data_IF_076083297754
#
_entry.id   IF_076083297754
#
_cell.length_a   1.000
_cell.length_b   1.000
_cell.length_c   1.000
_cell.angle_alpha   90.00
_cell.angle_beta   90.00
_cell.angle_gamma   90.00
#
_symmetry.space_group_name_H-M   'P 1'
#
loop_
_entity.id
_entity.type
_entity.pdbx_description
1 polymer ?
#
# COMPACT_ATOMS: atom_id res chain seq x y z
N UNK A 1 75.97 51.17 41.70
CA UNK A 1 75.27 51.39 40.86
C UNK A 1 74.75 50.54 40.32
N UNK A 2 73.57 49.77 39.96
CA UNK A 2 72.48 49.23 39.11
C UNK A 2 72.97 47.86 39.36
N UNK A 3 70.96 47.53 39.75
CA UNK A 3 70.25 46.60 40.40
C UNK A 3 70.32 45.41 39.31
N UNK A 4 70.42 44.19 39.70
CA UNK A 4 70.34 43.09 38.90
C UNK A 4 69.34 42.23 39.97
N UNK A 5 67.61 42.31 38.65
CA UNK A 5 67.07 41.41 39.44
C UNK A 5 66.79 40.12 38.71
N UNK A 6 66.82 39.39 39.59
CA UNK A 6 66.78 37.73 39.50
C UNK A 6 65.00 37.89 39.53
N UNK A 7 64.35 37.17 37.57
CA UNK A 7 63.26 37.18 38.43
C UNK A 7 63.14 35.51 38.05
N UNK A 8 62.06 35.00 39.10
CA UNK A 8 61.59 33.82 39.27
C UNK A 8 60.81 33.00 38.25
N UNK A 9 61.33 32.36 37.37
CA UNK A 9 60.91 31.60 36.50
C UNK A 9 61.53 30.17 35.90
N UNK A 10 60.52 28.91 36.91
CA UNK A 10 61.05 27.91 36.38
C UNK A 10 60.63 26.74 37.49
N UNK A 11 59.90 26.14 37.47
CA UNK A 11 58.61 25.15 37.61
C UNK A 11 57.34 25.06 37.83
N UNK A 12 56.86 24.65 36.93
CA UNK A 12 55.37 24.11 36.64
C UNK A 12 54.99 24.23 35.14
N UNK A 13 55.32 22.44 34.66
CA UNK A 13 54.87 22.61 33.02
C UNK A 13 55.49 21.04 33.71
N UNK A 14 54.01 20.23 33.63
CA UNK A 14 54.63 18.84 33.11
C UNK A 14 53.14 18.17 34.21
N UNK A 15 51.56 18.66 33.41
CA UNK A 15 50.92 17.43 34.03
C UNK A 15 49.78 17.83 33.56
N UNK A 16 49.47 18.34 32.55
CA UNK A 16 47.90 18.51 31.56
C UNK A 16 47.93 18.02 30.29
N UNK A 17 47.85 16.92 30.20
CA UNK A 17 48.52 16.45 28.84
C UNK A 17 47.47 14.49 28.54
N UNK A 18 46.30 14.47 29.25
CA UNK A 18 45.89 12.78 29.17
C UNK A 18 44.45 13.15 29.36
N UNK A 19 43.45 14.10 29.12
CA UNK A 19 42.10 14.01 29.66
C UNK A 19 41.50 14.75 28.47
N UNK A 20 42.19 15.15 27.29
CA UNK A 20 41.45 15.36 26.00
C UNK A 20 40.66 14.83 25.07
N UNK A 21 40.83 13.63 25.30
CA UNK A 21 40.24 12.32 24.29
C UNK A 21 39.34 11.76 24.22
N UNK A 22 38.26 12.50 25.27
CA UNK A 22 37.43 11.46 25.82
C UNK A 22 35.80 12.38 25.31
N UNK A 23 35.92 13.14 24.32
CA UNK A 23 34.46 14.06 24.41
C UNK A 23 35.14 14.41 22.73
N UNK A 24 34.97 13.62 21.65
CA UNK A 24 34.50 13.84 20.54
C UNK A 24 33.35 13.37 20.47
N UNK A 25 32.50 14.77 19.61
CA UNK A 25 30.70 14.84 20.02
C UNK A 25 30.90 13.45 18.87
N UNK A 26 29.84 12.15 19.25
CA UNK A 26 29.62 11.67 18.19
C UNK A 26 29.03 11.93 17.13
N UNK A 27 29.94 11.83 15.79
CA UNK A 27 29.24 12.45 14.56
C UNK A 27 27.77 11.77 14.57
N UNK A 28 27.11 12.92 14.15
CA UNK A 28 25.73 12.99 13.85
C UNK A 28 25.68 12.05 12.21
N UNK A 29 25.64 11.35 12.05
CA UNK A 29 25.35 10.71 10.44
C UNK A 29 24.59 11.50 10.38
N UNK A 30 23.95 12.08 9.30
CA UNK A 30 23.15 12.48 8.71
C UNK A 30 22.34 11.36 7.88
N UNK A 31 20.29 11.40 8.76
CA UNK A 31 19.93 10.20 8.44
C UNK A 31 20.07 10.09 6.84
N UNK A 32 20.08 8.72 6.80
CA UNK A 32 19.50 8.44 4.83
C UNK A 32 18.16 8.67 4.90
N UNK A 33 17.98 9.53 3.86
CA UNK A 33 16.60 9.86 3.75
C UNK A 33 16.08 8.87 2.72
N UNK A 34 14.96 8.09 2.65
CA UNK A 34 14.28 7.65 1.53
C UNK A 34 12.83 7.57 1.32
N UNK A 35 12.64 7.62 -0.19
CA UNK A 35 11.70 8.40 -0.56
C UNK A 35 10.85 6.68 -0.85
N UNK A 36 9.45 7.15 -0.62
CA UNK A 36 8.46 5.94 -0.41
C UNK A 36 6.46 6.73 -0.97
N UNK A 37 6.00 5.94 -1.77
CA UNK A 37 5.26 6.35 -2.73
C UNK A 37 3.97 5.48 -2.69
N UNK A 38 2.88 5.62 -1.72
CA UNK A 38 1.50 5.23 -1.77
C UNK A 38 0.01 6.16 -2.14
N UNK A 39 -0.97 4.95 -1.94
CA UNK A 39 -2.34 5.91 -2.43
C UNK A 39 -2.68 6.79 -1.56
N UNK A 40 -3.50 7.69 -2.00
CA UNK A 40 -4.06 9.01 -1.25
C UNK A 40 -4.57 8.33 0.17
N UNK A 41 -4.87 9.13 0.69
CA UNK A 41 -5.45 8.89 2.04
C UNK A 41 -6.71 8.42 2.46
N UNK A 42 -6.85 7.34 3.17
CA UNK A 42 -8.41 6.66 3.36
C UNK A 42 -8.42 5.69 2.71
N UNK A 43 -7.00 5.37 1.99
CA UNK A 43 -7.16 4.12 1.50
C UNK A 43 -6.08 2.83 3.16
N UNK A 44 -6.15 1.53 2.76
CA UNK A 44 -5.74 0.68 3.57
C UNK A 44 -3.78 0.58 3.14
N UNK A 45 -3.43 0.44 1.81
CA UNK A 45 -2.44 0.99 1.28
C UNK A 45 -1.29 1.97 2.18
N UNK A 46 -2.73 3.24 1.95
CA UNK A 46 -2.13 4.22 2.97
C UNK A 46 -1.58 4.00 4.75
N UNK A 47 -2.47 3.46 4.69
CA UNK A 47 -2.67 2.82 6.69
C UNK A 47 -1.36 2.43 6.64
N UNK A 48 -1.34 1.08 6.15
CA UNK A 48 0.12 0.38 6.21
C UNK A 48 1.37 1.27 5.46
N UNK A 49 1.52 1.75 4.87
CA UNK A 49 2.59 2.12 4.54
C UNK A 49 2.83 3.46 5.44
N UNK A 50 1.99 4.30 5.92
CA UNK A 50 2.27 5.16 6.73
C UNK A 50 2.96 4.77 8.72
N UNK A 51 2.05 3.79 8.50
CA UNK A 51 2.60 2.53 9.69
C UNK A 51 4.03 2.00 9.42
N UNK A 52 4.08 1.56 8.43
CA UNK A 52 5.90 1.12 8.29
C UNK A 52 6.51 2.35 7.90
N UNK A 53 6.55 3.58 7.48
CA UNK A 53 7.37 4.81 7.73
C UNK A 53 7.48 5.33 9.17
N UNK A 54 6.35 5.25 9.76
CA UNK A 54 6.47 5.82 11.11
C UNK A 54 7.46 4.77 12.38
N UNK A 55 7.37 3.71 11.93
CA UNK A 55 7.60 2.23 12.96
C UNK A 55 9.36 2.41 12.45
N UNK A 56 9.63 2.60 11.26
CA UNK A 56 11.44 2.29 11.03
C UNK A 56 11.43 4.38 11.14
N UNK A 57 11.22 5.29 11.09
CA UNK A 57 11.41 6.19 11.75
C UNK A 57 11.86 6.62 13.08
N UNK A 58 11.30 6.02 13.81
CA UNK A 58 11.11 5.67 15.54
C UNK A 58 12.44 4.56 15.62
N UNK A 59 12.42 3.52 15.05
CA UNK A 59 12.94 2.62 15.70
C UNK A 59 14.89 2.55 15.06
N UNK A 60 14.53 2.96 13.87
CA UNK A 60 16.05 2.99 13.38
C UNK A 60 16.40 4.37 12.76
N UNK A 61 17.33 4.77 13.76
CA UNK A 61 17.56 6.49 13.80
C UNK A 61 18.76 7.03 12.54
N UNK A 62 19.03 5.69 11.56
CA UNK A 62 20.09 5.94 10.59
C UNK A 62 18.84 6.62 9.25
N UNK A 63 17.72 5.95 9.40
CA UNK A 63 16.75 6.26 8.50
C UNK A 63 15.47 7.34 8.57
N UNK A 64 15.35 7.40 7.25
CA UNK A 64 14.05 8.53 7.16
C UNK A 64 13.36 8.21 5.98
N UNK A 65 11.99 8.19 6.53
CA UNK A 65 11.30 7.29 4.95
C UNK A 65 10.33 9.45 4.85
N UNK A 66 10.44 9.70 4.21
CA UNK A 66 9.51 10.41 3.38
C UNK A 66 8.19 9.69 2.96
N UNK A 67 6.93 9.98 3.06
CA UNK A 67 5.69 9.33 2.43
C UNK A 67 5.08 10.43 1.79
N UNK A 68 4.78 9.98 0.62
CA UNK A 68 4.51 10.73 -0.85
C UNK A 68 2.75 9.70 -0.99
N UNK A 69 1.65 10.49 -0.73
CA UNK A 69 0.75 9.93 -0.53
C UNK A 69 -0.12 10.13 -1.63
N UNK A 70 0.06 10.79 -2.97
CA UNK A 70 -0.31 11.25 -4.11
C UNK A 70 -0.05 9.79 -5.45
N UNK A 71 -0.89 10.10 -6.47
CA UNK A 71 -0.67 9.72 -7.99
C UNK A 71 -1.35 8.05 -7.92
N UNK A 72 -0.88 7.28 -8.69
CA UNK A 72 -1.23 5.97 -9.34
C UNK A 72 -0.15 4.80 -9.00
N UNK A 73 -0.17 4.09 -8.49
CA UNK A 73 0.74 2.98 -7.76
C UNK A 73 1.35 2.40 -9.38
N UNK A 74 0.74 2.74 -10.34
CA UNK A 74 1.15 2.19 -11.60
C UNK A 74 2.48 2.85 -12.15
N UNK A 75 2.16 4.61 -11.05
CA UNK A 75 3.40 5.19 -12.18
C UNK A 75 4.21 4.99 -11.03
N UNK A 76 4.51 4.66 -9.97
CA UNK A 76 5.32 4.43 -9.00
C UNK A 76 6.30 3.51 -8.77
N UNK A 77 5.49 2.83 -9.19
CA UNK A 77 6.13 1.23 -9.43
C UNK A 77 7.30 1.05 -10.91
N UNK A 78 7.07 2.18 -11.56
CA UNK A 78 8.09 2.64 -12.65
C UNK A 78 9.12 3.22 -11.85
N UNK A 79 8.94 4.43 -11.16
CA UNK A 79 10.34 5.02 -10.45
C UNK A 79 10.88 4.35 -9.42
N UNK A 80 10.39 3.05 -8.70
CA UNK A 80 11.03 2.95 -8.09
C UNK A 80 12.30 1.43 -9.15
N UNK A 81 11.70 0.91 -10.11
CA UNK A 81 11.68 0.16 -11.01
C UNK A 81 13.37 1.11 -11.49
N UNK A 82 13.21 2.48 -11.68
CA UNK A 82 14.55 3.20 -12.20
C UNK A 82 15.50 3.36 -11.24
N UNK A 83 15.17 3.41 -10.27
CA UNK A 83 15.89 3.82 -9.05
C UNK A 83 15.63 5.15 -8.85
N UNK A 84 14.42 6.05 -9.25
CA UNK A 84 14.27 7.46 -8.79
C UNK A 84 13.20 7.44 -7.47
N UNK A 85 12.91 6.44 -6.58
CA UNK A 85 12.39 6.10 -5.41
C UNK A 85 12.92 4.69 -4.66
N UNK A 86 13.07 4.75 -3.79
CA UNK A 86 12.72 3.46 -3.03
C UNK A 86 11.97 2.66 -2.65
N UNK A 87 11.24 3.16 -2.15
CA UNK A 87 9.59 2.52 -1.93
C UNK A 87 8.43 2.71 -2.63
N UNK A 88 7.05 2.11 -3.05
CA UNK A 88 6.02 2.14 -3.55
C UNK A 88 5.27 1.04 -3.19
N UNK A 89 3.96 1.54 -2.51
CA UNK A 89 2.92 0.39 -2.98
C UNK A 89 2.53 -0.30 -4.14
N UNK A 90 2.76 -1.54 -4.38
CA UNK A 90 2.98 -2.02 -5.69
C UNK A 90 1.37 -3.57 -5.31
N UNK A 91 1.03 -3.74 -6.08
CA UNK A 91 0.71 -5.35 -6.60
C UNK A 91 0.59 -6.65 -7.34
N UNK A 92 0.45 -7.96 -7.10
CA UNK A 92 0.86 -8.68 -8.02
C UNK A 92 0.18 -8.59 -9.70
N UNK A 93 -1.27 -8.25 -9.53
CA UNK A 93 -1.81 -7.54 -10.26
C UNK A 93 -0.83 -6.30 -11.69
N UNK A 94 -0.31 -5.58 -10.57
CA UNK A 94 0.82 -4.61 -11.20
C UNK A 94 1.52 -4.65 -12.19
N UNK A 95 2.59 -6.01 -11.28
CA UNK A 95 3.78 -6.70 -11.69
C UNK A 95 3.22 -7.43 -13.15
N UNK A 96 1.89 -8.69 -13.12
CA UNK A 96 1.39 -8.84 -14.38
C UNK A 96 1.25 -7.99 -15.41
N UNK A 97 0.71 -6.99 -15.18
CA UNK A 97 0.20 -5.77 -16.54
C UNK A 97 1.75 -5.29 -16.73
N UNK A 98 2.66 -5.25 -16.20
CA UNK A 98 4.00 -4.48 -16.46
C UNK A 98 4.71 -5.81 -17.64
N UNK A 99 4.76 -6.91 -17.22
CA UNK A 99 5.27 -8.15 -17.62
C UNK A 99 4.59 -8.65 -19.09
N UNK A 100 3.36 -8.12 -19.29
CA UNK A 100 2.61 -8.73 -20.37
C UNK A 100 2.42 -6.92 -21.03
N UNK A 101 3.26 -6.00 -20.77
CA UNK A 101 2.56 -4.48 -21.41
C UNK A 101 1.45 -4.37 -22.01
N UNK A 102 0.52 -4.43 -20.98
CA UNK A 102 -1.17 -4.44 -20.77
C UNK A 102 -1.61 -3.42 -19.70
N UNK A 103 -2.70 -2.97 -20.73
CA UNK A 103 -3.00 -1.37 -19.74
C UNK A 103 -2.68 0.00 -20.31
N UNK A 104 -2.11 0.37 -19.09
CA UNK A 104 -1.37 1.14 -18.77
C UNK A 104 0.00 1.23 -19.53
N UNK A 105 0.75 0.57 -19.44
CA UNK A 105 2.10 -0.12 -19.84
C UNK A 105 2.16 -0.67 -21.09
N UNK A 106 0.81 -1.00 -22.11
CA UNK A 106 0.82 -1.16 -23.41
C UNK A 106 1.70 -0.43 -24.59
N UNK A 107 2.27 1.10 -23.50
CA UNK A 107 3.06 1.67 -24.51
C UNK A 107 4.45 1.84 -24.31
N UNK A 108 4.57 1.11 -22.87
CA UNK A 108 6.06 1.38 -22.31
C UNK A 108 6.68 0.30 -22.36
N UNK A 109 7.81 0.25 -23.67
CA UNK A 109 8.73 -0.94 -23.96
C UNK A 109 9.42 -1.41 -22.95
N UNK A 110 9.98 -0.78 -22.36
CA UNK A 110 10.45 -1.18 -21.10
C UNK A 110 9.78 -2.03 -20.15
N UNK A 111 8.67 -1.92 -20.00
CA UNK A 111 8.01 -2.41 -18.98
C UNK A 111 8.32 -3.95 -18.15
N UNK A 112 8.16 -4.83 -19.39
CA UNK A 112 8.89 -6.41 -18.89
C UNK A 112 10.30 -6.38 -18.17
N UNK A 113 11.42 -5.27 -18.93
CA UNK A 113 12.75 -5.20 -18.05
C UNK A 113 12.88 -4.68 -16.60
N UNK A 114 11.94 -3.99 -17.20
CA UNK A 114 11.28 -2.95 -15.70
C UNK A 114 10.97 -3.47 -14.32
N UNK A 115 10.13 -4.42 -14.44
CA UNK A 115 9.79 -5.41 -13.44
C UNK A 115 10.47 -6.01 -13.12
N UNK A 116 11.58 -6.63 -13.13
CA UNK A 116 12.40 -7.66 -13.24
C UNK A 116 13.39 -6.83 -12.31
N UNK A 117 13.88 -5.50 -12.51
CA UNK A 117 14.51 -4.85 -11.31
C UNK A 117 13.67 -5.17 -9.81
N UNK A 118 12.42 -5.17 -9.38
CA UNK A 118 11.43 -5.00 -8.59
C UNK A 118 11.75 -6.07 -7.82
N UNK A 119 11.58 -6.17 -6.65
CA UNK A 119 11.91 -6.97 -5.29
C UNK A 119 10.95 -6.57 -4.26
N UNK A 120 9.87 -7.99 -3.91
CA UNK A 120 8.89 -7.82 -3.00
C UNK A 120 9.57 -7.68 -1.76
N UNK A 121 9.07 -6.28 -0.70
CA UNK A 121 9.16 -6.39 0.84
C UNK A 121 8.61 -7.01 1.59
N UNK A 122 7.65 -6.86 1.34
CA UNK A 122 6.09 -7.72 2.36
C UNK A 122 5.10 -7.71 1.23
N UNK A 123 4.06 -8.42 0.99
CA UNK A 123 2.62 -8.46 1.18
C UNK A 123 1.57 -8.27 2.02
N UNK A 124 0.55 -7.97 1.89
CA UNK A 124 -0.53 -7.53 3.09
C UNK A 124 -1.69 -7.81 2.02
N UNK A 125 -3.17 -7.85 3.05
CA UNK A 125 -4.13 -7.93 2.50
C UNK A 125 -4.69 -6.78 2.30
N UNK A 126 -4.60 -5.74 0.83
CA UNK A 126 -5.46 -5.04 1.33
C UNK A 126 -6.49 -4.53 1.42
N UNK A 127 -7.97 -5.56 1.54
CA UNK A 127 -9.30 -5.62 2.02
C UNK A 127 -9.65 -6.05 0.77
N UNK A 128 -11.39 -5.62 0.71
CA UNK A 128 -12.32 -5.93 -0.65
C UNK A 128 -12.55 -4.79 -1.55
N UNK A 129 -13.08 -5.01 -2.62
CA UNK A 129 -13.64 -4.21 -3.28
C UNK A 129 -15.13 -3.47 -2.66
N UNK A 130 -15.04 -2.67 -2.04
CA UNK A 130 -16.41 -1.91 -1.94
C UNK A 130 -16.94 -1.08 -3.47
N UNK A 131 -18.32 -1.56 -3.52
CA UNK A 131 -18.96 -0.83 -4.70
C UNK A 131 -20.11 -0.26 -4.07
N UNK A 132 -19.93 0.77 -3.67
CA UNK A 132 -21.16 1.58 -2.43
C UNK A 132 -21.97 2.43 -3.02
N UNK A 133 -23.34 2.25 -2.95
CA UNK A 133 -24.23 3.23 -3.71
C UNK A 133 -25.31 3.80 -2.12
N UNK A 134 -26.14 4.73 -1.92
CA UNK A 134 -26.63 5.16 -1.25
C UNK A 134 -28.11 4.56 -1.58
N UNK A 135 -28.58 4.19 -0.05
CA UNK A 135 -29.76 3.16 0.17
C UNK A 135 -31.22 3.71 -0.91
N UNK A 136 -30.58 5.62 -0.62
CA UNK A 136 -31.93 6.40 -1.38
C UNK A 136 -32.08 6.07 -2.82
N UNK A 137 -30.80 5.48 -3.33
CA UNK A 137 -30.76 5.40 -5.22
C UNK A 137 -31.68 4.34 -5.49
N UNK A 138 -32.02 3.04 -4.73
CA UNK A 138 -33.18 1.98 -4.71
C UNK A 138 -31.99 1.13 -5.69
N UNK A 139 -30.99 1.32 -5.72
CA UNK A 139 -29.60 0.48 -6.57
C UNK A 139 -29.24 -0.97 -5.64
N UNK A 140 -29.54 -2.02 -6.26
CA UNK A 140 -29.19 -3.23 -5.64
C UNK A 140 -28.10 -4.22 -5.76
N UNK A 141 -28.01 -3.81 -7.23
CA UNK A 141 -27.26 -5.19 -8.18
C UNK A 141 -26.78 -4.27 -9.25
N UNK A 142 -25.45 -5.03 -9.84
CA UNK A 142 -24.41 -4.23 -10.38
C UNK A 142 -25.45 -4.04 -11.99
N UNK A 143 -26.48 -4.75 -12.07
CA UNK A 143 -26.96 -4.15 -13.34
C UNK A 143 -28.11 -3.37 -13.46
N UNK A 144 -28.09 -3.01 -11.83
CA UNK A 144 -28.64 -1.50 -12.16
C UNK A 144 -28.18 -0.18 -12.25
N UNK A 145 -26.52 0.20 -12.17
CA UNK A 145 -25.76 0.65 -12.79
C UNK A 145 -25.94 1.73 -13.92
N UNK A 146 -26.88 1.08 -14.63
CA UNK A 146 -26.63 1.26 -16.45
C UNK A 146 -26.92 3.01 -15.90
N UNK A 147 -26.46 4.21 -17.11
CA UNK A 147 -26.91 5.69 -16.73
C UNK A 147 -26.29 6.27 -15.75
N UNK A 148 -25.38 5.31 -14.73
CA UNK A 148 -25.17 6.36 -13.60
C UNK A 148 -23.76 6.70 -13.55
N UNK A 149 -23.18 7.68 -12.55
CA UNK A 149 -21.90 8.26 -12.71
C UNK A 149 -21.07 7.48 -11.50
N UNK A 150 -20.51 6.69 -12.15
CA UNK A 150 -19.46 5.83 -11.66
C UNK A 150 -18.31 5.69 -11.44
N UNK A 151 -17.51 5.75 -9.96
CA UNK A 151 -16.27 6.16 -9.85
C UNK A 151 -15.57 4.62 -9.54
N UNK A 152 -15.03 4.20 -10.64
CA UNK A 152 -14.11 3.04 -10.98
C UNK A 152 -12.47 2.98 -10.05
N UNK A 153 -11.90 4.22 -9.59
CA UNK A 153 -10.53 4.37 -9.39
C UNK A 153 -10.06 5.65 -10.19
N UNK A 154 -8.79 5.92 -9.50
CA UNK A 154 -8.11 6.89 -10.54
C UNK A 154 -7.84 6.54 -12.00
N UNK A 155 -8.12 7.62 -12.91
CA UNK A 155 -7.52 7.10 -14.33
C UNK A 155 -6.09 6.57 -14.71
N UNK A 156 -5.99 5.50 -15.62
CA UNK A 156 -4.42 4.52 -15.19
C UNK A 156 -4.36 4.00 -13.93
N UNK A 157 -5.20 3.91 -13.26
CA UNK A 157 -4.91 3.05 -12.13
C UNK A 157 -4.97 1.52 -12.40
N UNK A 158 -4.51 0.56 -11.71
CA UNK A 158 -5.42 -1.07 -11.50
C UNK A 158 -6.42 -0.78 -10.95
N UNK A 159 -6.80 -0.37 -10.27
CA UNK A 159 -8.19 -0.10 -9.46
C UNK A 159 -9.45 0.20 -10.59
N UNK A 160 -9.34 1.27 -11.55
CA UNK A 160 -10.01 1.54 -12.69
C UNK A 160 -10.08 0.29 -13.68
N UNK A 161 -9.15 0.10 -14.31
CA UNK A 161 -8.92 -1.11 -15.15
C UNK A 161 -9.79 -2.83 -14.95
N UNK A 162 -9.60 -2.58 -13.46
CA UNK A 162 -10.08 -3.85 -12.38
C UNK A 162 -12.17 -4.04 -12.38
N UNK A 163 -12.45 -2.27 -12.03
CA UNK A 163 -13.56 -2.34 -11.84
C UNK A 163 -14.45 -2.39 -13.42
N UNK A 164 -13.78 -1.91 -14.29
CA UNK A 164 -14.07 -1.87 -15.81
C UNK A 164 -14.55 -3.62 -16.39
N UNK A 165 -13.39 -4.20 -16.01
CA UNK A 165 -13.34 -6.24 -16.42
C UNK A 165 -14.21 -6.35 -15.16
N UNK A 166 -14.60 -5.91 -14.03
CA UNK A 166 -15.70 -6.65 -13.04
C UNK A 166 -17.35 -6.46 -13.70
N UNK A 167 -17.58 -5.25 -13.79
CA UNK A 167 -19.04 -4.77 -14.58
C UNK A 167 -18.53 -5.79 -16.17
N UNK A 168 -18.12 -5.65 -17.05
CA UNK A 168 -18.13 -6.40 -17.93
C UNK A 168 -18.29 -7.45 -17.96
N UNK A 169 -17.78 -8.46 -17.01
CA UNK A 169 -17.55 -9.83 -16.51
C UNK A 169 -19.17 -9.79 -15.84
N UNK A 170 -19.67 -8.97 -15.21
CA UNK A 170 -21.28 -9.56 -13.90
C UNK A 170 -22.00 -8.78 -15.33
N UNK A 171 -22.07 -8.11 -15.96
CA UNK A 171 -23.67 -7.41 -16.25
C UNK A 171 -22.90 -7.03 -18.19
N UNK A 172 -21.81 -7.35 -18.45
CA UNK A 172 -21.53 -6.94 -19.85
C UNK A 172 -21.47 -5.27 -20.33
N UNK A 173 -21.42 -4.80 -19.21
CA UNK A 173 -21.08 -3.09 -19.38
C UNK A 173 -20.21 -2.80 -19.64
N UNK A 174 -20.27 -1.60 -20.57
CA UNK A 174 -19.06 -0.95 -21.04
C UNK A 174 -19.05 0.86 -20.71
N UNK A 175 -18.06 0.94 -20.30
CA UNK A 175 -18.06 2.21 -19.97
C UNK A 175 -18.20 3.10 -21.28
N UNK A 176 -19.03 4.60 -21.16
CA UNK A 176 -19.05 5.84 -22.23
C UNK A 176 -20.67 5.26 -22.89
N UNK A 177 -21.00 3.89 -22.63
CA UNK A 177 -21.96 3.25 -23.53
C UNK A 177 -23.34 2.90 -22.25
N UNK A 178 -22.86 2.21 -21.13
CA UNK A 178 -23.73 1.60 -20.47
C UNK A 178 -23.17 2.87 -18.84
N UNK A 179 -22.31 3.13 -18.87
CA UNK A 179 -22.22 4.02 -17.55
C UNK A 179 -21.51 5.09 -18.44
N UNK A 180 -21.68 6.28 -17.20
CA UNK A 180 -20.43 7.41 -17.17
C UNK A 180 -19.26 6.70 -16.18
N UNK A 181 -18.23 7.01 -16.23
CA UNK A 181 -17.29 7.15 -15.70
C UNK A 181 -16.48 8.14 -15.17
N UNK A 182 -17.02 8.70 -13.50
CA UNK A 182 -16.21 10.00 -13.50
C UNK A 182 -14.71 9.82 -13.09
N UNK A 183 -13.65 10.69 -13.64
CA UNK A 183 -12.28 10.53 -13.45
C UNK A 183 -12.03 11.50 -12.72
N UNK A 184 -11.78 11.10 -11.57
CA UNK A 184 -11.27 11.75 -10.29
C UNK A 184 -9.81 11.29 -9.59
N UNK A 185 -9.38 11.53 -8.45
CA UNK A 185 -8.63 10.95 -7.73
C UNK A 185 -9.29 10.43 -6.74
N UNK A 186 -8.58 9.91 -5.88
CA UNK A 186 -9.29 9.22 -4.45
C UNK A 186 -10.27 10.08 -3.66
N UNK A 187 -9.19 10.63 -3.07
CA UNK A 187 -9.98 12.26 -2.09
C UNK A 187 -11.33 12.56 -2.50
N UNK A 188 -10.89 13.28 -3.99
CA UNK A 188 -11.74 13.66 -4.95
C UNK A 188 -13.39 13.37 -4.79
N UNK A 189 -12.92 12.03 -5.35
CA UNK A 189 -13.70 10.86 -5.62
C UNK A 189 -15.12 10.44 -4.26
N UNK A 190 -14.38 10.09 -2.86
CA UNK A 190 -14.86 9.93 -1.69
C UNK A 190 -15.56 11.43 -1.59
N UNK A 191 -15.11 12.68 -1.65
CA UNK A 191 -15.99 13.88 -1.59
C UNK A 191 -17.55 13.76 -2.57
N UNK A 192 -16.55 13.36 -3.30
CA UNK A 192 -18.13 13.58 -4.92
C UNK A 192 -19.02 12.90 -4.26
N UNK A 193 -18.61 11.64 -3.96
CA UNK A 193 -20.04 10.69 -3.53
C UNK A 193 -20.55 10.87 -2.17
N UNK A 194 -19.88 11.82 -0.91
CA UNK A 194 -20.03 12.38 -0.23
C UNK A 194 -21.09 13.20 -0.33
N UNK A 195 -20.56 14.10 -1.41
CA UNK A 195 -21.65 15.22 -1.93
C UNK A 195 -23.20 14.69 -3.14
N UNK A 196 -22.86 13.72 -2.87
CA UNK A 196 -24.01 12.97 -4.00
C UNK A 196 -23.88 13.57 -5.89
N UNK A 197 -22.25 13.80 -6.42
CA UNK A 197 -22.13 13.80 -7.20
C UNK A 197 -21.56 12.54 -7.97
N UNK A 198 -21.27 11.26 -7.34
CA UNK A 198 -21.56 10.02 -7.59
C UNK A 198 -22.66 9.68 -7.32
N UNK A 199 -23.01 8.02 -7.90
CA UNK A 199 -24.00 7.37 -7.94
C UNK A 199 -23.62 6.26 -7.45
N UNK A 200 -22.18 5.55 -7.63
CA UNK A 200 -22.06 4.01 -7.52
C UNK A 200 -20.27 4.80 -7.35
N UNK A 201 -19.81 4.38 -6.18
CA UNK A 201 -18.04 4.30 -5.79
C UNK A 201 -17.64 3.11 -5.17
N UNK A 202 -16.57 3.14 -6.26
CA UNK A 202 -15.79 1.99 -5.79
C UNK A 202 -14.23 1.92 -5.31
N UNK A 203 -14.00 1.32 -4.36
CA UNK A 203 -12.82 1.22 -3.56
C UNK A 203 -12.30 0.53 -2.49
N UNK A 204 -11.04 -0.25 -3.30
CA UNK A 204 -10.86 -1.54 -2.82
C UNK A 204 -10.09 -1.04 -1.53
N UNK A 205 -10.84 -1.33 -0.19
CA UNK A 205 -10.45 -1.33 1.18
C UNK A 205 -10.20 -2.30 2.08
N UNK A 206 -9.89 -1.67 3.60
CA UNK A 206 -10.37 -3.26 4.90
C UNK A 206 -12.10 -2.61 4.77
N UNK A 207 -12.59 -3.65 5.42
CA UNK A 207 -14.13 -3.54 6.24
C UNK A 207 -14.08 -3.71 7.92
N UNK A 208 -14.39 -2.62 8.28
CA UNK A 208 -14.71 -1.39 7.99
C UNK A 208 -13.85 -0.48 7.51
N UNK A 209 -13.83 0.93 6.31
CA UNK A 209 -13.29 1.65 5.83
C UNK A 209 -13.55 2.66 6.87
N UNK A 210 -12.10 3.30 7.04
CA UNK A 210 -12.83 4.88 8.04
C UNK A 210 -13.82 5.72 7.50
N UNK A 211 -13.48 6.22 5.81
CA UNK A 211 -13.98 7.21 5.25
C UNK A 211 -15.57 6.41 4.54
N UNK A 212 -15.96 4.95 4.30
CA UNK A 212 -17.00 4.51 4.22
C UNK A 212 -17.84 4.77 5.85
N UNK A 213 -17.78 4.58 6.82
CA UNK A 213 -17.83 4.45 8.39
C UNK A 213 -18.28 5.76 8.26
N UNK A 214 -17.33 6.78 8.37
CA UNK A 214 -17.80 8.11 8.58
C UNK A 214 -19.15 8.79 7.39
N UNK A 215 -19.56 7.94 6.09
CA UNK A 215 -20.51 8.04 5.44
C UNK A 215 -21.58 7.36 5.80
N UNK A 216 -21.41 5.97 6.47
CA UNK A 216 -22.26 5.69 6.98
C UNK A 216 -23.10 6.35 8.43
N UNK A 217 -22.54 6.85 8.83
CA UNK A 217 -23.34 7.25 10.19
C UNK A 217 -24.43 8.12 10.35
N UNK A 218 -24.27 9.30 9.14
CA UNK A 218 -25.49 9.71 8.79
C UNK A 218 -26.54 9.48 7.48
N UNK A 219 -25.99 8.41 6.27
CA UNK A 219 -26.61 7.82 5.31
C UNK A 219 -26.73 6.07 4.92
N UNK A 220 -27.73 5.59 5.03
CA UNK A 220 -28.01 4.43 4.74
C UNK A 220 -27.12 3.74 3.42
N UNK A 221 -26.11 3.25 3.44
CA UNK A 221 -25.26 2.83 2.35
C UNK A 221 -25.75 0.93 2.19
N UNK A 222 -25.77 0.87 0.74
CA UNK A 222 -25.20 -0.48 -0.04
C UNK A 222 -24.33 -0.97 -0.61
N UNK A 223 -23.62 -2.44 -0.06
CA UNK A 223 -22.64 -2.64 -1.25
C UNK A 223 -23.19 -3.90 -2.27
N UNK A 224 -22.96 -3.34 -3.54
CA UNK A 224 -22.98 -4.17 -4.48
C UNK A 224 -22.08 -5.49 -4.35
N UNK A 225 -22.51 -6.43 -4.72
CA UNK A 225 -21.79 -7.57 -4.93
C UNK A 225 -21.66 -8.58 -6.59
N UNK A 226 -20.91 -9.59 -7.07
CA UNK A 226 -20.89 -10.26 -7.52
C UNK A 226 -22.07 -10.97 -7.09
N UNK A 227 -23.33 -11.63 -8.35
CA UNK A 227 -24.34 -12.23 -7.83
C UNK A 227 -23.69 -13.97 -7.87
N UNK A 228 -24.68 -14.80 -7.21
CA UNK A 228 -24.21 -15.90 -7.03
C UNK A 228 -23.82 -16.64 -8.52
N UNK A 229 -24.53 -16.84 -9.24
CA UNK A 229 -25.10 -17.08 -10.64
C UNK A 229 -23.66 -16.88 -11.66
N UNK A 230 -23.25 -15.56 -11.25
CA UNK A 230 -22.12 -15.19 -11.67
C UNK A 230 -20.74 -15.22 -11.19
N UNK A 231 -20.93 -15.77 -10.43
CA UNK A 231 -19.54 -16.25 -9.27
C UNK A 231 -18.59 -17.25 -9.95
N UNK A 232 -19.53 -18.78 -10.79
CA UNK A 232 -19.33 -19.27 -11.50
C UNK A 232 -18.40 -19.30 -12.77
N UNK A 233 -18.92 -18.31 -13.41
CA UNK A 233 -18.84 -18.26 -15.24
C UNK A 233 -17.80 -17.79 -15.36
N UNK A 234 -17.18 -18.37 -16.48
CA UNK A 234 -15.62 -18.20 -16.93
C UNK A 234 -15.17 -17.01 -16.81
N UNK A 235 -16.30 -15.61 -17.32
CA UNK A 235 -15.51 -14.01 -16.90
C UNK A 235 -14.75 -13.77 -15.73
N UNK A 236 -15.83 -14.34 -15.09
CA UNK A 236 -15.91 -13.84 -13.30
C UNK A 236 -14.17 -14.55 -12.90
N UNK A 237 -14.30 -15.98 -13.31
CA UNK A 237 -13.67 -16.51 -12.57
C UNK A 237 -12.52 -16.91 -13.10
N UNK A 238 -12.06 -16.38 -14.36
CA UNK A 238 -10.67 -15.47 -15.13
C UNK A 238 -10.47 -14.22 -14.88
N UNK A 239 -11.54 -13.11 -13.67
CA UNK A 239 -11.13 -11.95 -13.31
C UNK A 239 -10.57 -12.50 -11.43
N UNK A 240 -11.15 -13.32 -10.62
CA UNK A 240 -10.72 -14.01 -9.31
C UNK A 240 -9.26 -14.76 -9.28
N UNK A 241 -9.18 -15.41 -10.44
CA UNK A 241 -7.80 -15.97 -10.90
C UNK A 241 -6.68 -15.12 -10.88
N UNK A 242 -7.31 -13.99 -11.04
CA UNK A 242 -5.45 -13.27 -11.74
C UNK A 242 -4.86 -12.92 -10.50
N UNK A 243 -3.09 -12.57 -10.73
CA UNK A 243 -2.61 -12.47 -9.71
C UNK A 243 -2.86 -11.52 -8.54
N UNK A 244 -3.11 -11.77 -7.27
CA UNK A 244 -3.29 -10.62 -6.39
C UNK A 244 -4.56 -10.89 -6.36
N UNK A 245 -5.69 -11.26 -6.73
CA UNK A 245 -7.45 -11.20 -6.30
C UNK A 245 -7.67 -12.83 -6.02
N UNK A 246 -8.80 -12.06 -5.54
CA UNK A 246 -9.78 -13.74 -4.89
C UNK A 246 -10.62 -13.44 -4.64
N UNK A 247 -11.70 -14.59 -4.14
CA UNK A 247 -13.59 -13.66 -3.93
C UNK A 247 -13.14 -14.01 -3.23
N UNK A 248 -14.08 -12.97 -2.47
CA UNK A 248 -13.41 -12.27 -0.96
C UNK A 248 -14.97 -11.80 -0.36
N UNK A 249 -15.23 -12.07 0.76
CA UNK A 249 -16.49 -11.22 1.49
C UNK A 249 -16.40 -10.35 2.47
N UNK A 250 -17.16 -9.43 1.71
CA UNK A 250 -17.80 -8.29 2.89
C UNK A 250 -18.89 -8.34 3.68
N UNK A 251 -18.00 -8.13 5.06
CA UNK A 251 -19.35 -8.63 5.85
C UNK A 251 -20.97 -7.81 6.28
N UNK A 252 -21.84 -8.54 6.37
CA UNK A 252 -23.21 -7.77 6.92
C UNK A 252 -22.99 -6.89 7.98
N UNK A 253 -23.21 -5.93 8.24
CA UNK A 253 -23.36 -4.66 9.28
C UNK A 253 -21.76 -4.55 9.91
N UNK A 254 -20.72 -4.78 8.75
CA UNK A 254 -19.35 -4.43 8.74
C UNK A 254 -19.60 -2.77 9.50
N UNK A 255 -20.11 -2.01 8.39
CA UNK A 255 -20.80 -0.42 8.61
C UNK A 255 -21.91 -0.31 9.38
N UNK A 256 -22.30 -0.56 10.63
CA UNK A 256 -23.37 -0.99 11.81
C UNK A 256 -24.99 -0.66 10.85
N UNK A 257 -25.60 -0.06 11.79
CA UNK A 257 -27.11 -0.25 11.75
C UNK A 257 -27.82 0.49 9.67
N UNK A 258 -26.27 1.42 9.93
CA UNK A 258 -27.09 2.16 8.15
C UNK A 258 -26.28 1.20 6.97
N UNK A 259 -25.69 -0.10 7.04
CA UNK A 259 -25.74 -1.00 6.18
C UNK A 259 -26.82 -1.57 5.72
N UNK A 260 -27.44 -1.20 4.58
CA UNK A 260 -28.37 -2.10 4.46
C UNK A 260 -28.48 -3.70 3.69
N UNK A 261 -27.39 -4.06 3.58
CA UNK A 261 -27.01 -5.68 2.97
C UNK A 261 -27.70 -6.41 4.54
N UNK A 262 -28.46 -7.12 4.35
CA UNK A 262 -28.89 -8.48 5.60
C UNK A 262 -28.25 -9.43 5.20
N UNK A 263 -27.41 -9.45 4.30
CA UNK A 263 -26.54 -10.77 4.11
C UNK A 263 -25.16 -10.08 3.64
N UNK A 264 -23.84 -11.15 4.02
CA UNK A 264 -22.57 -10.99 3.50
C UNK A 264 -22.66 -10.99 1.63
N UNK A 265 -21.70 -10.39 1.44
CA UNK A 265 -21.31 -9.31 -0.15
C UNK A 265 -20.20 -10.26 -0.50
N UNK A 266 -20.48 -11.06 -1.21
CA UNK A 266 -19.44 -11.32 -2.03
C UNK A 266 -18.66 -10.44 -2.92
N UNK A 267 -17.59 -10.38 -3.35
CA UNK A 267 -16.80 -8.97 -4.13
C UNK A 267 -15.36 -9.68 -4.55
N UNK A 268 -14.49 -8.58 -4.60
CA UNK A 268 -13.00 -9.48 -5.19
C UNK A 268 -12.57 -8.88 -4.27
N UNK A 269 -11.41 -9.50 -3.32
CA UNK A 269 -10.12 -9.69 -2.29
C UNK A 269 -8.84 -9.20 -3.44
N UNK A 270 -8.41 -8.18 -2.61
CA UNK A 270 -7.01 -7.58 -3.34
C UNK A 270 -5.84 -7.95 -2.69
N UNK A 271 -4.89 -8.53 -2.96
CA UNK A 271 -3.70 -8.49 -2.25
C UNK A 271 -2.26 -7.13 -2.49
N UNK A 272 -2.26 -6.62 -1.89
CA UNK A 272 -1.01 -5.93 -2.18
C UNK A 272 0.51 -5.65 -1.07
N UNK A 273 1.48 -4.90 -1.58
CA UNK A 273 2.89 -5.05 -0.77
C UNK A 273 3.50 -4.04 -1.03
N UNK A 274 4.52 -3.70 -0.40
CA UNK A 274 5.54 -2.91 -0.51
C UNK A 274 7.12 -3.49 -1.36
N UNK A 275 6.89 -2.81 -2.28
CA UNK A 275 8.12 -3.19 -3.69
C UNK A 275 9.57 -1.86 -2.90
N UNK A 276 10.58 -2.36 -3.26
CA UNK A 276 12.25 -1.81 -3.77
C UNK A 276 12.43 -2.41 -4.61
N UNK A 277 13.64 -1.71 -4.90
CA UNK A 277 14.91 -1.53 -6.18
C UNK A 277 15.66 -3.07 -5.48
N UNK A 278 16.12 -3.85 -7.07
CA UNK A 278 17.22 -4.93 -6.69
C UNK A 278 18.32 -4.40 -6.10
N UNK A 279 18.61 -3.29 -6.45
CA UNK A 279 20.05 -2.69 -5.43
C UNK A 279 19.92 -2.50 -4.52
N UNK A 280 18.62 -2.04 -3.77
CA UNK A 280 18.58 -1.84 -2.12
C UNK A 280 19.76 -2.38 -1.24
N UNK A 281 20.00 -2.17 -0.35
CA UNK A 281 21.04 -2.57 0.68
C UNK A 281 20.08 -3.61 1.57
N UNK A 282 20.88 -4.66 1.14
CA UNK A 282 20.46 -5.77 2.29
C UNK A 282 19.87 -5.63 3.90
N UNK A 283 21.22 -5.30 4.49
CA UNK A 283 20.72 -5.15 5.76
C UNK A 283 19.62 -3.85 5.80
N UNK A 284 20.01 -2.68 5.47
CA UNK A 284 18.56 -1.80 5.69
C UNK A 284 17.51 -2.54 5.46
N UNK A 285 17.20 -3.31 4.48
CA UNK A 285 15.95 -4.01 4.12
C UNK A 285 15.62 -4.83 5.35
N UNK A 286 16.70 -5.94 5.25
CA UNK A 286 16.42 -6.55 6.66
C UNK A 286 15.88 -6.07 7.59
N UNK A 287 16.45 -4.99 8.14
CA UNK A 287 16.95 -4.55 9.28
C UNK A 287 14.87 -3.55 9.71
N UNK A 288 14.55 -3.51 7.98
CA UNK A 288 13.43 -2.47 8.29
C UNK A 288 12.29 -3.36 8.38
N UNK A 289 12.62 -4.56 7.98
CA UNK A 289 11.32 -5.69 8.01
C UNK A 289 11.24 -6.39 9.00
N UNK A 290 12.15 -6.52 9.97
CA UNK A 290 12.21 -6.95 11.15
C UNK A 290 11.80 -5.95 12.21
N UNK A 291 12.06 -4.50 12.07
CA UNK A 291 11.25 -3.53 13.05
C UNK A 291 10.12 -2.99 12.85
N UNK A 292 9.50 -3.57 11.29
CA UNK A 292 7.68 -3.60 10.71
C UNK A 292 7.19 -4.45 11.88
N UNK A 293 7.87 -5.53 11.49
CA UNK A 293 6.55 -6.65 12.28
C UNK A 293 6.75 -6.83 13.99
N UNK A 294 8.03 -6.28 14.32
CA UNK A 294 8.25 -5.90 15.49
C UNK A 294 6.98 -4.76 16.14
N UNK A 295 7.25 -3.64 15.16
CA UNK A 295 6.01 -2.59 15.64
C UNK A 295 4.85 -2.91 15.55
N UNK A 296 4.57 -3.36 14.35
CA UNK A 296 3.16 -4.61 14.28
C UNK A 296 2.58 -5.12 15.42
N UNK A 297 3.19 -5.73 15.98
CA UNK A 297 2.90 -6.87 16.62
C UNK A 297 2.64 -5.87 18.16
N UNK A 298 3.94 -5.05 18.59
CA UNK A 298 3.49 -4.14 19.79
C UNK A 298 2.34 -3.26 18.91
N UNK A 299 1.57 -2.57 18.43
CA UNK A 299 0.65 -1.88 18.15
C UNK A 299 -0.75 -2.68 18.18
N UNK A 300 -1.06 -4.30 17.81
CA UNK A 300 -1.72 -5.37 18.93
C UNK A 300 -3.35 -4.80 18.56
N UNK A 301 -4.45 -4.93 19.50
CA UNK A 301 -5.28 -4.09 19.21
C UNK A 301 -5.92 -3.04 18.67
N UNK A 302 -4.93 -1.84 19.52
CA UNK A 302 -5.08 -0.36 19.41
C UNK A 302 -4.76 -0.55 17.81
N UNK A 303 -4.89 -1.28 16.66
CA UNK A 303 -4.95 -1.17 15.29
C UNK A 303 -5.92 -2.33 14.38
N UNK A 304 -6.62 -2.80 14.84
CA UNK A 304 -7.29 -3.56 14.39
C UNK A 304 -6.97 -3.41 12.64
N UNK A 305 -7.01 -3.04 11.38
CA UNK A 305 -6.30 -3.28 10.34
C UNK A 305 -5.08 -3.74 10.12
N UNK A 306 -4.46 -3.61 11.14
CA UNK A 306 -3.08 -4.43 10.93
C UNK A 306 -3.07 -5.63 11.20
N UNK A 307 -4.13 -6.08 11.93
CA UNK A 307 -4.18 -7.84 12.52
C UNK A 307 -4.02 -8.65 10.97
N UNK A 308 -4.05 -8.22 10.26
CA UNK A 308 -4.05 -8.72 9.04
C UNK A 308 -2.75 -9.07 7.91
N UNK A 309 -1.74 -8.02 8.85
CA UNK A 309 -0.77 -7.77 8.08
C UNK A 309 0.49 -8.80 8.99
N UNK A 310 0.65 -9.54 8.70
CA UNK A 310 1.09 -10.63 9.21
C UNK A 310 2.78 -11.44 8.84
N UNK A 311 3.80 -11.95 9.11
CA UNK A 311 5.18 -12.42 8.38
C UNK A 311 4.34 -13.14 7.33
N UNK A 312 3.51 -14.37 8.22
CA UNK A 312 2.65 -15.26 6.62
C UNK A 312 2.09 -14.43 5.87
N UNK A 313 1.81 -13.26 5.63
CA UNK A 313 0.60 -12.87 4.57
C UNK A 313 1.44 -12.32 3.56
N UNK A 314 2.96 -11.97 4.07
CA UNK A 314 3.87 -11.19 3.30
C UNK A 314 4.73 -11.82 2.07
N UNK A 315 3.96 -13.30 2.24
CA UNK A 315 4.46 -14.02 0.60
C UNK A 315 3.25 -14.24 0.16
N UNK A 316 1.74 -13.80 0.62
CA UNK A 316 0.59 -14.38 0.10
C UNK A 316 0.74 -13.33 -1.36
N UNK A 317 0.43 -14.60 -2.80
CA UNK A 317 -0.03 -14.08 -4.07
C UNK A 317 1.04 -13.55 -4.41
N UNK A 318 1.92 -13.95 -4.00
CA UNK A 318 3.89 -13.59 -4.31
C UNK A 318 4.43 -13.88 -6.12
N UNK A 319 4.91 -12.85 -6.18
CA UNK A 319 4.90 -13.05 -8.52
C UNK A 319 5.91 -12.54 -8.87
N UNK A 320 6.61 -11.64 -7.59
CA UNK A 320 8.15 -10.97 -7.59
C UNK A 320 8.95 -11.79 -6.67
N UNK A 321 10.20 -11.70 -6.78
CA UNK A 321 11.22 -12.36 -6.13
C UNK A 321 11.23 -11.50 -4.92
N UNK A 322 11.28 -11.88 -3.40
CA UNK A 322 11.64 -11.05 -2.03
C UNK A 322 12.52 -10.24 -2.75
N UNK A 323 13.18 -9.69 -1.73
CA UNK A 323 14.27 -8.62 -1.47
C UNK A 323 15.24 -9.47 -0.99
N UNK A 324 16.48 -9.53 -0.82
CA UNK A 324 17.19 -10.73 0.01
C UNK A 324 17.41 -10.44 1.19
N UNK A 325 17.13 -9.22 1.57
CA UNK A 325 16.83 -8.87 3.19
C UNK A 325 15.65 -8.62 3.40
N UNK A 326 14.48 -9.27 3.04
CA UNK A 326 13.42 -9.26 3.29
C UNK A 326 12.93 -11.06 3.46
N UNK A 327 13.83 -11.77 2.52
CA UNK A 327 13.81 -13.19 2.64
C UNK A 327 14.69 -13.55 4.18
N UNK A 328 15.85 -12.78 4.25
CA UNK A 328 16.24 -13.18 5.34
C UNK A 328 15.42 -12.89 6.72
N UNK A 329 14.93 -11.71 6.76
CA UNK A 329 13.98 -11.36 7.89
C UNK A 329 12.62 -12.37 8.15
N UNK A 330 12.15 -12.40 6.71
CA UNK A 330 10.47 -13.87 7.24
C UNK A 330 11.47 -14.59 7.55
N UNK A 331 12.43 -15.65 7.11
CA UNK A 331 12.85 -16.67 7.05
C UNK A 331 13.05 -16.75 8.57
N UNK A 332 13.48 -15.58 9.52
CA UNK A 332 13.89 -15.93 10.95
C UNK A 332 12.88 -15.65 11.08
N UNK A 333 11.82 -14.90 10.61
CA UNK A 333 9.95 -15.16 11.56
C UNK A 333 9.59 -15.98 11.17
N UNK A 334 10.14 -17.07 10.56
CA UNK A 334 9.16 -18.55 10.79
C UNK A 334 8.14 -18.69 9.50
N UNK A 335 8.66 -17.88 8.48
CA UNK A 335 7.45 -17.92 7.05
C UNK A 335 8.09 -19.15 6.16
N UNK A 336 7.21 -19.49 5.85
CA UNK A 336 7.28 -20.80 5.05
C UNK A 336 7.88 -20.06 3.42
N UNK A 337 8.45 -20.13 3.16
CA UNK A 337 8.89 -19.24 1.80
C UNK A 337 8.95 -19.81 0.51
N UNK A 338 7.80 -19.55 -0.75
CA UNK A 338 7.71 -20.42 -1.15
C UNK A 338 8.72 -20.19 -2.61
N UNK A 339 8.39 -21.05 -3.35
CA UNK A 339 9.72 -20.97 -4.28
C UNK A 339 9.81 -20.00 -5.23
N UNK A 340 8.29 -19.31 -5.57
CA UNK A 340 8.77 -18.19 -6.64
C UNK A 340 8.47 -16.85 -5.85
N UNK A 341 8.90 -17.09 -4.64
CA UNK A 341 9.59 -15.80 -3.58
C UNK A 341 10.70 -16.32 -3.58
N UNK A 342 11.60 -17.08 -4.10
CA UNK A 342 13.20 -16.64 -3.94
C UNK A 342 13.66 -16.40 -5.48
N UNK A 343 14.87 -15.69 -5.63
CA UNK A 343 15.60 -15.09 -6.46
C UNK A 343 16.36 -16.44 -7.60
#
# INVERSE_FOLDING_TARGET
MTDTNLTRRGFLGTTVGAAALAALPKMAFAKELLRMSTLGRGTSPNLVMTTFANIINKSLPDYEIQLNATGAATRHVLEVAMGRSDFCMSSPAIHALMRNKAAMFAKIDQAPELVKKLRTVLNFPMGVYHIAVYGSSGITSIDQIKGKRVFLGPPGGAAYATMERLFKAVAGFEEGTDYEAVKLGWDAAAAAFQDGNLDVYCNPTNAPSPALTQIAVTNQIRFLGIPADKLETEAVQKLVGRPGFSAAVLPAGAYGENQLNESDVTTLGVTVGIVSNEKADEDMIYQMTKAFYAGVAEAGDSSPWLKAVTPAAAVQDINLPLHPGALRALTELGVDIPDAARA
#
